data_IF_027179311826
#
_entry.id   IF_027179311826
#
_cell.length_a   1.000
_cell.length_b   1.000
_cell.length_c   1.000
_cell.angle_alpha   90.00
_cell.angle_beta   90.00
_cell.angle_gamma   90.00
#
_symmetry.space_group_name_H-M   'P 1'
#
loop_
_entity.id
_entity.type
_entity.pdbx_description
1 polymer ?
#
# COMPACT_ATOMS: atom_id res chain seq x y z
N UNK A 1 -4.83 28.14 -27.11
CA UNK A 1 -5.61 27.28 -25.79
C UNK A 1 -4.90 25.82 -26.21
N UNK A 2 -4.07 25.48 -24.97
CA UNK A 2 -3.63 24.24 -25.18
C UNK A 2 -3.67 23.61 -24.01
N UNK A 3 -4.65 22.48 -24.14
CA UNK A 3 -5.54 21.01 -23.53
C UNK A 3 -4.24 20.05 -23.65
N UNK A 4 -3.03 20.32 -23.36
CA UNK A 4 -1.84 19.55 -23.12
C UNK A 4 -1.37 18.69 -21.74
N UNK A 5 -1.55 19.66 -20.85
CA UNK A 5 -1.81 19.42 -19.33
C UNK A 5 -1.74 18.24 -18.72
N UNK A 6 -3.00 17.28 -19.23
CA UNK A 6 -3.63 15.93 -18.74
C UNK A 6 -3.60 14.93 -18.87
N UNK A 7 -2.59 14.45 -19.93
CA UNK A 7 -2.06 12.93 -19.86
C UNK A 7 -1.02 12.90 -19.50
N UNK A 8 -0.05 13.50 -18.61
CA UNK A 8 1.36 13.65 -18.10
C UNK A 8 1.70 13.06 -16.73
N UNK A 9 0.49 12.23 -16.25
CA UNK A 9 0.66 11.82 -15.08
C UNK A 9 0.09 10.50 -15.06
N UNK A 10 0.58 9.64 -15.90
CA UNK A 10 0.88 8.45 -15.83
C UNK A 10 1.87 8.54 -14.93
N UNK A 11 1.47 8.01 -13.75
CA UNK A 11 2.24 7.83 -12.34
C UNK A 11 3.63 6.77 -13.07
N UNK A 12 4.77 7.42 -13.34
CA UNK A 12 5.59 6.90 -13.70
C UNK A 12 6.31 6.01 -12.10
N UNK A 13 5.96 4.93 -12.03
CA UNK A 13 6.56 4.33 -11.01
C UNK A 13 8.31 4.63 -11.07
N UNK A 14 8.84 5.10 -10.28
CA UNK A 14 10.48 4.63 -10.49
C UNK A 14 10.63 3.31 -9.73
N UNK A 15 11.51 2.44 -10.36
CA UNK A 15 12.44 1.15 -9.35
C UNK A 15 11.04 0.59 -10.29
N UNK A 16 11.23 -0.28 -11.26
CA UNK A 16 11.41 -1.87 -10.99
C UNK A 16 11.12 -2.67 -9.80
N UNK A 17 9.91 -2.72 -9.47
CA UNK A 17 9.57 -3.72 -8.43
C UNK A 17 10.69 -5.36 -8.79
N UNK A 18 11.45 -5.65 -7.47
CA UNK A 18 11.76 -7.23 -7.93
C UNK A 18 10.43 -8.31 -7.99
N UNK A 19 11.24 -8.62 -9.46
CA UNK A 19 9.93 -9.54 -10.09
C UNK A 19 8.96 -10.40 -9.27
N UNK A 20 9.66 -10.81 -8.04
CA UNK A 20 8.72 -11.33 -7.08
C UNK A 20 7.77 -10.71 -5.94
N UNK A 21 7.88 -9.81 -6.32
CA UNK A 21 6.66 -8.42 -5.32
C UNK A 21 5.36 -8.20 -6.51
N UNK A 22 5.98 -8.03 -7.68
CA UNK A 22 5.11 -8.01 -8.80
C UNK A 22 3.88 -9.34 -8.87
N UNK A 23 4.27 -10.55 -9.03
CA UNK A 23 3.69 -12.07 -8.86
C UNK A 23 3.13 -11.66 -7.53
N UNK A 24 3.48 -11.43 -6.28
CA UNK A 24 3.15 -11.40 -5.07
C UNK A 24 1.41 -10.33 -5.27
N UNK A 25 2.02 -9.06 -5.71
CA UNK A 25 0.71 -8.24 -5.89
C UNK A 25 -0.42 -8.32 -6.67
N UNK A 26 0.00 -9.25 -7.55
CA UNK A 26 -0.98 -10.06 -8.85
C UNK A 26 -1.92 -10.79 -7.78
N UNK A 27 -1.21 -12.33 -6.47
CA UNK A 27 -2.05 -12.85 -6.30
C UNK A 27 -2.69 -11.84 -5.30
N UNK A 28 -1.95 -10.80 -4.68
CA UNK A 28 -2.92 -10.33 -3.28
C UNK A 28 -4.21 -9.66 -4.41
N UNK A 29 -4.14 -9.10 -5.68
CA UNK A 29 -5.19 -8.40 -6.25
C UNK A 29 -6.18 -9.73 -6.92
N UNK A 30 -5.76 -10.86 -7.51
CA UNK A 30 -6.54 -11.47 -7.58
C UNK A 30 -7.65 -12.17 -6.11
N UNK A 31 -7.26 -11.91 -5.09
CA UNK A 31 -8.14 -12.22 -4.18
C UNK A 31 -9.29 -11.33 -3.67
N UNK A 32 -8.75 -9.57 -4.34
CA UNK A 32 -9.76 -8.53 -3.34
C UNK A 32 -10.76 -8.24 -4.39
N UNK A 33 -12.04 -9.30 -4.04
CA UNK A 33 -13.02 -9.45 -4.91
C UNK A 33 -13.76 -8.25 -4.76
N UNK A 34 -13.76 -7.23 -3.57
CA UNK A 34 -14.87 -6.40 -2.95
C UNK A 34 -14.09 -5.09 -3.67
N UNK A 35 -13.32 -4.77 -4.87
CA UNK A 35 -12.24 -3.98 -5.51
C UNK A 35 -13.45 -3.79 -6.47
N UNK A 36 -13.66 -2.18 -6.76
CA UNK A 36 -14.71 -2.64 -7.94
C UNK A 36 -13.64 -2.18 -9.20
N UNK A 37 -13.72 -2.78 -10.04
CA UNK A 37 -13.56 -2.82 -11.68
C UNK A 37 -13.82 -1.13 -12.45
N UNK A 38 -14.47 -1.21 -11.82
CA UNK A 38 -15.44 0.02 -12.50
C UNK A 38 -14.26 1.23 -12.90
N UNK A 39 -13.94 2.28 -13.89
CA UNK A 39 -13.10 3.21 -14.01
C UNK A 39 -13.46 4.50 -13.99
N UNK A 40 -14.47 4.25 -13.43
CA UNK A 40 -15.57 5.45 -13.13
C UNK A 40 -15.27 6.11 -11.28
N UNK A 41 -15.69 4.69 -10.95
CA UNK A 41 -15.33 4.60 -9.51
C UNK A 41 -13.65 4.74 -9.00
N UNK A 42 -13.07 4.55 -9.60
CA UNK A 42 -11.44 4.26 -9.16
C UNK A 42 -10.91 5.70 -9.80
N UNK A 43 -11.32 6.02 -10.48
CA UNK A 43 -11.04 7.96 -10.88
C UNK A 43 -11.36 8.53 -9.47
N UNK A 44 -13.14 8.43 -9.15
CA UNK A 44 -13.36 9.32 -8.02
C UNK A 44 -12.67 9.31 -6.47
N UNK A 45 -11.77 7.78 -6.43
CA UNK A 45 -11.02 7.49 -5.11
C UNK A 45 -9.91 8.57 -5.79
N UNK A 46 -9.22 8.08 -6.92
CA UNK A 46 -7.89 9.17 -6.85
C UNK A 46 -8.03 10.53 -6.99
N UNK A 47 -9.50 10.99 -7.12
CA UNK A 47 -9.79 12.64 -6.96
C UNK A 47 -10.01 12.90 -5.46
N UNK A 48 -10.64 11.99 -4.52
CA UNK A 48 -10.35 11.90 -3.00
C UNK A 48 -10.09 11.95 -2.48
N UNK A 49 -8.50 10.81 -3.08
CA UNK A 49 -7.47 10.86 -2.31
C UNK A 49 -6.60 12.35 -2.28
N UNK A 50 -6.81 12.64 -3.52
CA UNK A 50 -5.77 14.28 -4.30
C UNK A 50 -6.48 15.40 -2.92
N UNK A 51 -7.78 15.55 -3.07
CA UNK A 51 -8.68 16.23 -2.26
C UNK A 51 -7.89 16.12 -0.49
N UNK A 52 -8.14 15.06 0.11
CA UNK A 52 -8.11 14.77 1.47
C UNK A 52 -6.40 15.05 1.75
N UNK A 53 -5.55 14.86 0.50
CA UNK A 53 -4.21 15.26 0.63
C UNK A 53 -4.24 16.93 0.68
N UNK A 54 -4.69 17.16 -0.45
CA UNK A 54 -4.62 19.10 0.01
C UNK A 54 -5.28 19.74 1.26
N UNK A 55 -6.44 18.97 1.84
CA UNK A 55 -6.96 19.66 3.19
C UNK A 55 -6.74 19.36 4.35
N UNK A 56 -5.72 17.94 4.17
CA UNK A 56 -4.48 17.25 5.07
C UNK A 56 -4.53 18.40 6.51
N UNK A 57 -3.75 19.85 6.05
CA UNK A 57 -3.88 20.55 7.23
C UNK A 57 -4.93 21.14 7.79
N UNK A 58 -6.19 20.83 7.31
CA UNK A 58 -7.49 21.50 7.66
C UNK A 58 -8.67 20.25 8.37
N UNK A 59 -7.84 19.17 7.78
CA UNK A 59 -8.61 18.13 8.88
C UNK A 59 -8.31 17.73 9.86
N UNK A 60 -8.70 17.10 11.20
CA UNK A 60 -8.61 16.39 12.31
C UNK A 60 -7.78 15.28 11.24
N UNK A 61 -6.39 14.73 12.45
CA UNK A 61 -6.14 13.48 11.89
C UNK A 61 -6.74 11.98 12.09
N UNK A 62 -8.22 12.07 12.89
CA UNK A 62 -8.92 11.31 12.96
C UNK A 62 -9.90 10.68 11.51
N UNK A 63 -10.00 12.35 11.04
CA UNK A 63 -10.88 12.43 9.72
C UNK A 63 -9.74 12.17 8.61
N UNK A 64 -8.76 13.13 8.73
CA UNK A 64 -8.17 11.85 7.51
C UNK A 64 -7.94 10.86 7.20
N UNK A 65 -7.72 9.99 8.81
CA UNK A 65 -7.25 8.46 8.79
C UNK A 65 -8.60 7.89 8.63
N UNK A 66 -9.79 8.35 8.68
CA UNK A 66 -11.01 7.46 7.70
C UNK A 66 -10.96 7.42 6.44
N UNK A 67 -10.70 8.57 6.72
CA UNK A 67 -11.41 8.81 4.78
C UNK A 67 -10.31 8.38 3.56
N UNK A 68 -8.53 8.52 4.35
CA UNK A 68 -7.49 7.73 3.84
C UNK A 68 -8.25 6.28 3.66
N UNK A 69 -8.57 5.44 4.72
CA UNK A 69 -8.47 3.89 5.30
C UNK A 69 -9.56 3.56 4.04
N UNK A 70 -10.88 4.64 4.07
CA UNK A 70 -11.56 3.65 2.72
C UNK A 70 -11.32 4.09 1.25
N UNK A 71 -10.19 5.08 0.83
CA UNK A 71 -9.83 5.17 -0.15
C UNK A 71 -9.19 4.08 -0.49
N UNK A 72 -7.97 3.99 0.50
CA UNK A 72 -7.08 2.76 0.04
C UNK A 72 -7.40 1.05 -0.26
N UNK A 73 -8.80 1.26 0.76
CA UNK A 73 -9.57 -0.17 0.93
C UNK A 73 -10.08 -0.52 -0.58
N UNK A 74 -10.78 0.50 -1.11
CA UNK A 74 -11.86 0.54 -2.15
C UNK A 74 -10.67 0.95 -3.89
N UNK A 75 -9.34 0.78 -3.18
CA UNK A 75 -8.30 0.89 -4.71
C UNK A 75 -8.08 -0.65 -4.75
N UNK A 76 -7.39 -0.95 -5.96
CA UNK A 76 -6.58 -1.83 -6.26
C UNK A 76 -5.06 -2.27 -5.10
N UNK A 77 -4.86 -3.01 -5.06
CA UNK A 77 -3.86 -3.53 -4.46
C UNK A 77 -2.79 -2.36 -4.85
N UNK A 78 -2.36 -2.29 -5.59
CA UNK A 78 -1.06 -1.77 -6.50
C UNK A 78 -1.45 0.06 -6.15
N UNK A 79 -2.36 0.53 -6.67
CA UNK A 79 -3.24 1.65 -6.60
C UNK A 79 -3.31 2.30 -5.33
N UNK A 80 -3.23 1.25 -4.15
CA UNK A 80 -3.49 2.04 -2.71
C UNK A 80 -1.90 1.85 -1.85
N UNK A 81 -0.91 1.24 -2.83
CA UNK A 81 0.21 1.53 -2.53
C UNK A 81 1.20 2.77 -2.93
N UNK A 82 0.31 2.88 -4.38
CA UNK A 82 0.86 3.94 -4.39
C UNK A 82 0.52 5.52 -4.27
N UNK A 83 -0.76 5.40 -3.75
CA UNK A 83 -1.30 6.55 -2.91
C UNK A 83 -0.34 6.51 -1.13
N UNK A 84 -0.27 5.44 -1.04
CA UNK A 84 0.30 5.33 0.59
C UNK A 84 1.71 5.84 0.50
N UNK A 85 2.53 5.49 -0.79
CA UNK A 85 4.10 6.20 -1.32
C UNK A 85 3.88 7.94 -1.28
N UNK A 86 2.65 8.84 -2.37
CA UNK A 86 2.71 9.43 -2.29
C UNK A 86 2.11 10.58 -0.79
N UNK A 87 1.95 10.11 0.06
CA UNK A 87 1.38 10.71 1.06
C UNK A 87 2.83 10.32 2.06
N UNK A 88 3.55 9.14 2.06
CA UNK A 88 4.75 8.96 2.18
C UNK A 88 6.00 10.41 2.26
N UNK A 89 5.71 10.96 0.92
CA UNK A 89 6.48 11.82 0.12
C UNK A 89 6.09 13.28 1.05
N UNK A 90 5.04 13.38 1.06
CA UNK A 90 4.39 14.62 1.12
C UNK A 90 4.18 14.93 2.91
N UNK A 91 4.02 13.86 3.54
CA UNK A 91 3.82 13.61 4.99
C UNK A 91 4.00 12.33 5.79
N UNK A 92 5.12 12.07 5.19
CA UNK A 92 5.74 10.87 6.27
C UNK A 92 5.07 10.87 7.72
N UNK A 93 5.24 11.57 8.27
CA UNK A 93 5.17 11.19 9.95
C UNK A 93 4.03 11.29 10.28
N UNK A 94 2.77 10.99 9.36
CA UNK A 94 1.23 10.62 9.39
C UNK A 94 1.17 9.33 8.58
N UNK A 95 2.24 8.93 7.88
CA UNK A 95 2.30 7.74 7.52
C UNK A 95 2.38 6.72 8.30
N UNK A 96 3.90 7.31 9.02
CA UNK A 96 4.62 6.31 10.14
C UNK A 96 3.52 6.57 11.47
N UNK A 97 3.28 7.54 11.93
CA UNK A 97 2.02 7.34 12.98
C UNK A 97 0.91 6.30 12.55
N UNK A 98 0.22 6.52 11.47
CA UNK A 98 -1.02 5.26 11.10
C UNK A 98 -0.61 4.34 10.81
N UNK A 99 0.60 3.71 10.23
CA UNK A 99 1.07 2.09 10.48
C UNK A 99 1.45 2.29 11.77
N UNK A 100 1.94 2.53 12.64
CA UNK A 100 2.43 2.20 14.42
C UNK A 100 1.00 2.22 15.28
N UNK A 101 -0.03 2.80 14.55
CA UNK A 101 -1.41 2.42 15.17
C UNK A 101 -2.04 1.53 14.58
N UNK A 102 -1.97 1.19 13.34
CA UNK A 102 -2.16 0.04 12.45
C UNK A 102 -1.87 -1.28 13.21
N UNK A 103 -0.27 -1.01 13.29
CA UNK A 103 0.16 -2.49 13.96
C UNK A 103 0.11 -2.49 15.58
N UNK A 104 -0.42 -1.40 16.47
CA UNK A 104 -0.26 -1.45 17.91
C UNK A 104 -2.08 -2.25 18.18
N UNK A 105 -2.85 -2.72 17.20
CA UNK A 105 -3.92 -3.22 17.41
C UNK A 105 -4.94 -1.99 17.79
N UNK A 106 -4.92 -1.39 18.67
CA UNK A 106 -5.42 0.04 18.40
C UNK A 106 -6.62 0.46 18.01
N UNK A 107 -7.03 -0.32 16.93
CA UNK A 107 -8.46 0.28 16.33
C UNK A 107 -9.41 -0.59 16.35
N UNK A 108 -11.02 -0.51 16.35
CA UNK A 108 -12.29 -0.82 16.56
C UNK A 108 -12.22 -1.88 15.70
N UNK A 109 -12.19 -3.34 15.93
CA UNK A 109 -12.58 -4.38 15.23
C UNK A 109 -14.26 -4.42 14.49
N UNK A 110 -14.73 -3.50 14.89
CA UNK A 110 -16.33 -3.15 14.07
C UNK A 110 -16.34 -2.51 12.72
N UNK A 111 -14.87 -1.95 12.54
CA UNK A 111 -15.04 -1.42 11.06
C UNK A 111 -14.02 -2.19 10.12
N UNK A 112 -14.85 -2.65 9.32
CA UNK A 112 -14.88 -3.54 7.48
C UNK A 112 -13.60 -3.09 7.27
N UNK A 113 -13.94 -1.53 6.88
CA UNK A 113 -12.56 -1.25 5.34
C UNK A 113 -11.32 -0.58 6.25
N UNK A 114 -11.54 -0.82 7.67
CA UNK A 114 -9.83 -0.78 8.91
C UNK A 114 -9.44 -2.17 8.49
N UNK A 115 -10.05 -3.32 8.68
CA UNK A 115 -9.72 -4.72 8.60
C UNK A 115 -9.23 -4.79 7.40
N UNK A 116 -10.30 -4.92 6.59
CA UNK A 116 -9.35 -5.01 5.01
C UNK A 116 -7.79 -4.12 5.00
N UNK A 117 -7.81 -2.92 5.06
CA UNK A 117 -7.11 -2.18 5.24
C UNK A 117 -5.92 -3.08 5.95
N UNK A 118 -5.87 -2.88 7.02
CA UNK A 118 -5.13 -3.70 8.22
C UNK A 118 -4.70 -5.14 7.37
N UNK A 119 -5.24 -5.70 7.21
CA UNK A 119 -4.79 -7.14 6.37
C UNK A 119 -3.96 -6.94 4.85
N UNK A 120 -4.13 -6.26 4.30
CA UNK A 120 -3.66 -5.52 3.30
C UNK A 120 -1.85 -5.59 3.76
N UNK A 121 -1.79 -4.37 4.99
CA UNK A 121 -0.54 -4.26 5.50
C UNK A 121 0.03 -4.53 5.68
N UNK A 122 -0.81 -6.03 7.04
CA UNK A 122 -0.03 -7.34 7.57
C UNK A 122 0.64 -8.36 6.72
N UNK A 123 -0.35 -8.30 5.29
CA UNK A 123 -0.18 -9.53 4.05
C UNK A 123 1.32 -9.05 3.12
N UNK A 124 1.72 -7.56 3.13
CA UNK A 124 2.84 -7.24 2.59
C UNK A 124 3.82 -7.04 3.35
N UNK A 125 3.50 -6.94 4.54
CA UNK A 125 5.06 -6.88 5.30
C UNK A 125 5.11 -8.04 5.95
N UNK A 126 4.69 -9.38 5.75
CA UNK A 126 4.79 -10.53 5.99
C UNK A 126 5.54 -11.52 4.67
N UNK A 127 5.11 -11.10 3.40
CA UNK A 127 5.24 -11.73 2.54
C UNK A 127 6.52 -10.90 2.06
N UNK A 128 6.62 -9.59 2.08
CA UNK A 128 8.08 -8.44 2.42
C UNK A 128 9.40 -9.44 3.49
N UNK A 129 8.71 -9.65 4.22
CA UNK A 129 10.07 -10.70 5.16
C UNK A 129 10.39 -11.70 4.83
N UNK A 130 9.43 -12.28 4.78
CA UNK A 130 9.37 -13.97 3.73
C UNK A 130 10.12 -14.01 2.70
N UNK A 131 10.02 -13.17 1.74
CA UNK A 131 10.84 -13.22 0.84
C UNK A 131 12.63 -12.74 1.24
N UNK A 132 12.75 -11.89 1.88
CA UNK A 132 13.68 -11.50 2.28
C UNK A 132 15.03 -12.82 3.45
N UNK A 133 14.38 -13.47 4.34
CA UNK A 133 13.96 -13.98 5.22
C UNK A 133 14.69 -15.67 4.26
N UNK A 134 13.72 -16.04 3.19
CA UNK A 134 13.61 -16.95 2.55
C UNK A 134 13.84 -16.50 0.96
N UNK A 135 14.66 -16.27 0.89
CA UNK A 135 15.97 -15.97 -0.14
C UNK A 135 16.67 -17.39 -0.49
N UNK A 136 16.80 -17.68 -1.87
CA UNK A 136 17.29 -18.38 -1.90
C UNK A 136 19.14 -18.84 -1.97
N UNK A 137 19.51 -17.44 -2.12
CA UNK A 137 21.43 -17.09 -1.81
C UNK A 137 21.31 -17.28 -0.35
N UNK A 138 20.05 -16.52 0.54
CA UNK A 138 20.29 -16.72 1.71
C UNK A 138 20.08 -18.82 2.55
N UNK A 139 19.14 -18.57 1.95
CA UNK A 139 19.39 -20.47 2.21
C UNK A 139 20.30 -21.04 1.76
N UNK A 140 20.92 -20.97 0.19
CA UNK A 140 22.13 -21.73 0.12
C UNK A 140 23.49 -21.37 1.32
N UNK A 141 23.55 -20.09 1.34
CA UNK A 141 24.80 -19.48 2.34
C UNK A 141 24.66 -20.29 3.80
N UNK A 142 22.98 -20.73 4.25
CA UNK A 142 22.98 -21.39 5.45
C UNK A 142 23.40 -22.44 5.16
N UNK A 143 23.48 -23.10 3.73
CA UNK A 143 23.61 -24.44 4.03
C UNK A 143 25.07 -24.71 3.61
N UNK A 144 25.94 -23.99 2.94
CA UNK A 144 27.01 -23.87 2.83
C UNK A 144 27.85 -23.68 4.38
N UNK A 145 27.04 -22.70 5.04
CA UNK A 145 27.84 -22.79 6.37
C UNK A 145 27.81 -23.80 7.56
N UNK A 146 26.64 -24.57 7.17
CA UNK A 146 26.24 -25.70 8.48
C UNK A 146 27.05 -27.08 7.57
N UNK A 147 27.47 -26.93 6.29
CA UNK A 147 28.04 -28.13 5.22
C UNK A 147 29.32 -27.98 5.54
N UNK A 148 29.96 -26.96 6.33
CA UNK A 148 31.77 -26.95 6.88
C UNK A 148 32.03 -26.85 8.28
N UNK A 149 30.74 -27.48 9.05
CA UNK A 149 31.31 -27.66 10.61
C UNK A 149 31.17 -28.96 10.79
N UNK A 150 31.53 -30.21 9.52
CA UNK A 150 31.98 -31.39 9.38
C UNK A 150 33.61 -31.45 9.34
#
# INVERSE_FOLDING_TARGET
MDTSAADNLKGNLPLSLPVDIRGIISRVEETENWVSSSSVFLSGQKNLFYLLSRLRSQLSQEDFLKHFVVVTTFSSFRDGLALMRILSKRHEDHLQLFLARALSGMIPEDNLCWRAHMWRIRYLTAINVLARVFDEQRIERVKAALSKED
#
